data_IF_061347875663
#
_entry.id   IF_061347875663
#
_cell.length_a   1.000
_cell.length_b   1.000
_cell.length_c   1.000
_cell.angle_alpha   90.00
_cell.angle_beta   90.00
_cell.angle_gamma   90.00
#
_symmetry.space_group_name_H-M   'P 1'
#
loop_
_entity.id
_entity.type
_entity.pdbx_description
1 polymer ?
#
# COMPACT_ATOMS: atom_id res chain seq x y z
N UNK A 1 33.14 -17.70 -15.26
CA UNK A 1 32.70 -16.26 -15.01
C UNK A 1 33.49 -14.58 -15.88
N UNK A 2 34.75 -14.51 -15.74
CA UNK A 2 35.36 -13.90 -16.59
C UNK A 2 34.98 -13.99 -18.20
N UNK A 3 35.30 -15.51 -19.20
CA UNK A 3 35.13 -15.98 -20.03
C UNK A 3 34.07 -15.13 -20.80
N UNK A 4 32.55 -15.33 -20.31
CA UNK A 4 31.53 -14.76 -19.93
C UNK A 4 31.20 -13.12 -20.22
N UNK A 5 31.73 -12.70 -18.84
CA UNK A 5 31.49 -11.06 -19.75
C UNK A 5 32.53 -10.29 -20.43
N UNK A 6 33.61 -11.34 -20.68
CA UNK A 6 34.74 -11.12 -21.77
C UNK A 6 33.89 -10.95 -23.16
N UNK A 7 33.43 -12.07 -23.52
CA UNK A 7 32.38 -12.05 -24.08
C UNK A 7 31.27 -11.46 -24.54
N UNK A 8 30.73 -10.46 -23.73
CA UNK A 8 29.44 -9.61 -23.35
C UNK A 8 30.10 -8.27 -24.12
N UNK A 9 31.58 -7.89 -23.22
CA UNK A 9 32.17 -6.55 -23.54
C UNK A 9 32.36 -6.58 -25.00
N UNK A 10 32.82 -8.11 -25.59
CA UNK A 10 33.17 -8.11 -26.96
C UNK A 10 31.71 -7.91 -27.90
N UNK A 11 30.54 -7.50 -27.57
CA UNK A 11 29.49 -7.61 -28.41
C UNK A 11 28.28 -5.99 -28.36
N UNK A 12 29.74 -5.46 -27.82
CA UNK A 12 28.63 -3.72 -27.55
C UNK A 12 28.83 -3.37 -28.71
N UNK A 13 27.55 -2.72 -28.81
CA UNK A 13 27.38 -2.23 -30.37
C UNK A 13 28.09 -0.62 -29.87
N UNK A 14 28.76 -0.07 -31.11
CA UNK A 14 29.47 1.18 -31.15
C UNK A 14 28.40 2.52 -30.83
N UNK A 15 26.73 1.95 -31.52
CA UNK A 15 25.85 3.08 -30.82
C UNK A 15 25.68 3.56 -29.71
N UNK A 16 25.94 2.57 -28.88
CA UNK A 16 25.58 2.34 -27.14
C UNK A 16 26.44 2.40 -26.50
N UNK A 17 27.84 2.77 -26.73
CA UNK A 17 28.85 1.60 -26.67
C UNK A 17 29.41 1.86 -25.12
N UNK A 18 29.36 3.22 -24.27
CA UNK A 18 29.62 3.78 -23.03
C UNK A 18 28.67 3.47 -21.99
N UNK A 19 27.18 3.65 -22.34
CA UNK A 19 26.53 2.62 -21.71
C UNK A 19 26.18 1.31 -21.03
N UNK A 20 26.26 0.38 -22.24
CA UNK A 20 26.82 -1.08 -22.26
C UNK A 20 27.77 -1.52 -21.89
N UNK A 21 29.32 -0.76 -21.74
CA UNK A 21 30.34 -0.87 -21.11
C UNK A 21 29.93 -0.66 -19.45
N UNK A 22 29.41 0.44 -18.93
CA UNK A 22 28.94 1.05 -17.93
C UNK A 22 28.25 -0.24 -17.00
N UNK A 23 27.27 -0.99 -18.29
CA UNK A 23 26.62 -1.69 -17.32
C UNK A 23 27.09 -2.68 -16.90
N UNK A 24 28.18 -3.76 -17.82
CA UNK A 24 28.73 -4.26 -17.61
C UNK A 24 29.88 -4.47 -16.83
N UNK A 25 30.56 -3.58 -16.61
CA UNK A 25 31.80 -2.95 -15.58
C UNK A 25 30.47 -3.17 -13.88
N UNK A 26 29.50 -2.02 -13.84
CA UNK A 26 28.79 -2.49 -13.11
C UNK A 26 27.97 -3.86 -12.65
N UNK A 27 27.96 -4.99 -13.29
CA UNK A 27 27.56 -6.12 -13.09
C UNK A 27 28.71 -6.77 -12.85
N UNK A 28 30.12 -6.60 -13.53
CA UNK A 28 31.26 -7.35 -12.68
C UNK A 28 31.81 -7.29 -11.49
N UNK A 29 31.67 -5.87 -11.06
CA UNK A 29 32.00 -5.33 -9.73
C UNK A 29 30.73 -6.03 -8.71
N UNK A 30 29.51 -5.92 -9.30
CA UNK A 30 28.64 -6.56 -8.38
C UNK A 30 28.09 -8.25 -8.10
N UNK A 31 29.08 -8.94 -9.66
CA UNK A 31 29.19 -10.26 -9.39
C UNK A 31 30.44 -10.56 -8.48
N UNK A 32 31.38 -10.00 -8.88
CA UNK A 32 32.73 -10.11 -7.50
C UNK A 32 32.46 -10.02 -6.38
N UNK A 33 32.02 -9.03 -5.88
CA UNK A 33 31.62 -8.83 -4.53
C UNK A 33 30.74 -9.49 -4.29
N UNK A 34 29.37 -9.88 -4.98
CA UNK A 34 28.55 -11.37 -4.20
C UNK A 34 29.12 -12.24 -4.74
N UNK A 35 29.86 -13.21 -5.08
CA UNK A 35 30.07 -14.01 -5.52
C UNK A 35 30.20 -15.39 -4.21
N UNK A 36 30.17 -15.20 -2.98
CA UNK A 36 30.34 -16.16 -1.87
C UNK A 36 28.26 -16.12 -2.00
N UNK A 37 27.93 -15.39 -2.45
CA UNK A 37 26.19 -15.97 -2.02
C UNK A 37 25.43 -16.54 -3.25
N UNK A 38 26.46 -16.02 -4.54
CA UNK A 38 26.10 -16.90 -5.87
C UNK A 38 26.43 -18.19 -6.06
N UNK A 39 26.12 -19.28 -5.03
CA UNK A 39 26.22 -20.66 -5.15
C UNK A 39 25.12 -20.98 -5.72
N UNK A 40 25.10 -22.17 -6.69
CA UNK A 40 24.37 -22.60 -7.51
C UNK A 40 23.44 -23.54 -6.41
N UNK A 41 21.81 -23.48 -6.74
CA UNK A 41 20.82 -23.42 -5.71
C UNK A 41 20.38 -25.09 -5.37
N UNK A 42 21.26 -25.83 -5.94
CA UNK A 42 21.94 -27.18 -5.69
C UNK A 42 22.81 -26.90 -4.38
N UNK A 43 23.98 -26.85 -4.27
CA UNK A 43 24.49 -26.67 -3.08
C UNK A 43 24.15 -26.44 -1.93
N UNK A 44 22.74 -25.68 -1.73
CA UNK A 44 21.87 -25.22 -0.97
C UNK A 44 20.71 -26.42 -0.62
N UNK A 45 20.60 -27.44 -1.30
CA UNK A 45 19.79 -28.84 -0.89
C UNK A 45 17.97 -28.01 -1.44
N UNK A 46 17.88 -27.18 -2.19
CA UNK A 46 16.80 -26.66 -2.63
C UNK A 46 16.24 -26.69 -4.05
N UNK A 47 16.61 -28.14 -4.52
CA UNK A 47 16.72 -28.46 -5.72
C UNK A 47 15.40 -28.81 -6.10
N UNK A 48 14.15 -28.83 -5.28
CA UNK A 48 12.69 -28.86 -5.70
C UNK A 48 12.21 -27.69 -5.93
N UNK A 49 12.92 -26.23 -5.72
CA UNK A 49 12.38 -25.21 -5.34
C UNK A 49 12.79 -24.25 -6.95
N UNK A 50 13.56 -24.57 -8.04
CA UNK A 50 14.29 -24.36 -9.15
C UNK A 50 13.23 -23.37 -9.88
N UNK A 51 11.82 -23.88 -9.65
CA UNK A 51 10.83 -23.19 -10.69
C UNK A 51 10.29 -21.44 -10.05
N UNK A 52 10.96 -21.35 -8.51
CA UNK A 52 10.73 -20.59 -8.03
C UNK A 52 10.80 -19.26 -8.12
N UNK A 53 12.02 -18.74 -9.40
CA UNK A 53 12.11 -17.42 -9.76
C UNK A 53 10.83 -16.67 -10.24
N UNK A 54 10.36 -16.81 -11.25
CA UNK A 54 8.95 -16.42 -11.38
C UNK A 54 7.91 -16.77 -10.53
N UNK A 55 8.16 -17.11 -9.78
CA UNK A 55 6.82 -17.10 -8.57
C UNK A 55 7.47 -15.88 -7.79
N UNK A 56 8.93 -15.64 -7.59
CA UNK A 56 9.25 -14.44 -6.37
C UNK A 56 9.19 -13.12 -7.49
N UNK A 57 9.22 -12.87 -8.34
CA UNK A 57 8.99 -12.04 -9.70
C UNK A 57 7.84 -11.68 -9.93
N UNK A 58 6.49 -12.91 -9.78
CA UNK A 58 5.20 -12.53 -9.83
C UNK A 58 4.56 -12.47 -8.51
N UNK A 59 4.81 -12.48 -7.67
CA UNK A 59 4.65 -12.13 -6.09
C UNK A 59 4.64 -10.74 -5.48
N UNK A 60 5.63 -9.89 -5.90
CA UNK A 60 6.36 -8.67 -5.57
C UNK A 60 5.66 -8.02 -5.65
N UNK A 61 4.62 -8.00 -7.54
CA UNK A 61 3.82 -6.95 -7.48
C UNK A 61 2.69 -6.67 -6.30
N UNK A 62 1.78 -7.76 -5.80
CA UNK A 62 0.81 -7.77 -5.16
C UNK A 62 1.28 -6.52 -4.10
N UNK A 63 1.99 -7.08 -3.22
CA UNK A 63 2.60 -5.69 -2.12
C UNK A 63 2.94 -4.74 -2.23
N UNK A 64 3.92 -4.56 -3.60
CA UNK A 64 4.57 -3.05 -4.75
C UNK A 64 3.09 -2.68 -4.91
N UNK A 65 2.39 -2.72 -5.20
CA UNK A 65 0.97 -2.16 -5.73
C UNK A 65 0.08 -1.72 -4.40
N UNK A 66 -0.11 -2.51 -3.59
CA UNK A 66 -0.96 -2.08 -1.96
C UNK A 66 0.37 -1.55 -1.24
N UNK A 67 1.28 -1.27 -1.34
CA UNK A 67 1.90 -0.28 -0.43
C UNK A 67 2.92 0.57 -0.55
N UNK A 68 3.29 0.63 -1.88
CA UNK A 68 4.39 1.59 -2.76
C UNK A 68 3.65 2.91 -2.88
N UNK A 69 3.56 4.19 -3.05
CA UNK A 69 3.07 5.13 -3.55
C UNK A 69 1.61 6.13 -2.93
N UNK A 70 1.21 4.95 -2.15
CA UNK A 70 -0.47 5.32 -1.65
C UNK A 70 -0.20 6.57 -0.55
N UNK A 71 0.50 7.56 -0.68
CA UNK A 71 0.65 8.63 0.36
C UNK A 71 0.76 8.32 1.17
N UNK A 72 0.42 6.90 2.51
CA UNK A 72 0.42 6.16 3.44
C UNK A 72 2.08 6.18 3.95
N UNK A 73 2.51 7.01 5.03
CA UNK A 73 3.73 6.02 5.73
C UNK A 73 3.11 5.21 6.69
N UNK A 74 3.75 3.69 6.81
CA UNK A 74 3.41 2.88 7.62
C UNK A 74 4.49 2.80 8.74
N UNK A 75 3.99 2.53 9.76
CA UNK A 75 4.99 2.19 10.78
C UNK A 75 5.04 0.54 10.87
N UNK A 76 6.57 0.37 11.35
CA UNK A 76 7.16 -0.81 10.85
C UNK A 76 5.66 -2.19 10.93
N UNK A 77 4.79 -2.30 12.41
CA UNK A 77 4.11 -2.80 12.62
C UNK A 77 2.59 -2.55 11.78
N UNK A 78 2.24 -1.45 11.14
CA UNK A 78 1.10 -1.00 10.35
C UNK A 78 2.17 -2.18 9.01
N UNK A 79 2.79 -2.16 8.55
CA UNK A 79 3.98 -2.67 7.26
C UNK A 79 3.67 -4.02 7.57
N UNK A 80 3.83 -4.62 8.31
CA UNK A 80 3.62 -5.96 8.73
C UNK A 80 2.73 -6.38 8.93
N UNK A 81 1.49 -6.09 9.71
CA UNK A 81 -0.13 -6.31 9.54
C UNK A 81 -0.26 -6.16 8.10
N UNK A 82 -0.13 -5.25 7.38
CA UNK A 82 -0.62 -5.34 5.72
C UNK A 82 -0.11 -6.49 4.93
N UNK A 83 1.02 -6.57 5.41
CA UNK A 83 1.90 -8.15 4.65
C UNK A 83 1.38 -9.05 4.82
N UNK A 84 0.90 -9.34 6.34
CA UNK A 84 0.31 -10.56 6.92
C UNK A 84 -1.28 -10.50 5.79
N UNK A 85 -1.97 -9.32 5.62
CA UNK A 85 -3.23 -9.34 5.06
C UNK A 85 -3.46 -9.61 4.00
N UNK A 86 -2.42 -9.16 3.01
CA UNK A 86 -2.05 -9.35 1.66
C UNK A 86 -1.67 -10.97 1.36
N UNK A 87 -0.82 -11.41 2.62
CA UNK A 87 -0.75 -12.80 2.18
C UNK A 87 -1.96 -13.80 2.52
N UNK A 88 -2.77 -13.48 3.45
CA UNK A 88 -3.71 -14.34 3.94
C UNK A 88 -5.21 -14.02 2.80
N UNK A 89 -5.21 -13.12 2.23
CA UNK A 89 -5.81 -13.01 0.96
C UNK A 89 -5.65 -13.85 -0.38
N UNK A 90 -4.50 -13.75 -0.53
CA UNK A 90 -3.56 -14.67 -1.04
C UNK A 90 -4.07 -15.96 -0.92
N UNK A 91 -3.42 -16.50 0.03
CA UNK A 91 -3.63 -18.07 0.12
C UNK A 91 -4.58 -18.10 0.85
N UNK A 92 -5.93 -17.61 0.76
CA UNK A 92 -7.59 -18.04 0.69
C UNK A 92 -7.98 -18.28 2.21
N UNK A 93 -6.28 -17.69 3.14
CA UNK A 93 -7.04 -18.08 4.69
C UNK A 93 -7.52 -17.06 4.90
N UNK A 94 -7.42 -15.85 5.21
CA UNK A 94 -8.28 -14.74 5.61
C UNK A 94 -9.45 -14.88 6.21
N UNK A 95 -10.32 -15.64 5.33
CA UNK A 95 -11.65 -15.95 6.17
C UNK A 95 -11.88 -16.90 7.05
N UNK A 96 -10.82 -17.89 7.02
CA UNK A 96 -10.50 -19.03 8.38
C UNK A 96 -9.89 -18.19 9.70
N UNK A 97 -8.83 -17.24 9.47
CA UNK A 97 -8.34 -16.50 10.11
C UNK A 97 -8.99 -15.38 10.94
N UNK A 98 -10.27 -14.81 10.37
CA UNK A 98 -11.06 -13.95 11.38
C UNK A 98 -11.91 -14.68 11.80
N UNK A 99 -12.41 -15.92 11.60
CA UNK A 99 -13.55 -16.76 12.37
C UNK A 99 -12.80 -17.80 13.32
N UNK A 100 -11.20 -18.12 12.65
CA UNK A 100 -10.71 -18.54 14.26
C UNK A 100 -10.80 -18.09 15.81
N UNK A 101 -11.24 -18.94 16.78
CA UNK A 101 -11.09 -18.42 18.24
C UNK A 101 -9.61 -18.73 18.61
N UNK A 102 -9.08 -17.15 18.99
CA UNK A 102 -7.96 -16.72 19.28
C UNK A 102 -7.75 -17.18 20.73
N UNK A 103 -7.46 -18.46 21.69
CA UNK A 103 -7.74 -18.30 22.76
C UNK A 103 -6.99 -16.99 23.47
N UNK A 104 -6.32 -16.34 23.09
CA UNK A 104 -5.43 -15.13 24.04
C UNK A 104 -6.86 -14.11 24.09
N UNK A 105 -7.61 -14.44 23.34
CA UNK A 105 -8.77 -12.94 23.11
C UNK A 105 -10.16 -13.58 23.72
N UNK A 106 -10.01 -13.65 24.97
CA UNK A 106 -11.30 -14.04 25.76
C UNK A 106 -11.91 -12.59 26.20
N UNK A 107 -12.81 -12.32 25.57
CA UNK A 107 -13.58 -11.09 25.32
C UNK A 107 -14.31 -10.54 26.28
N UNK A 108 -14.00 -10.42 27.97
CA UNK A 108 -14.76 -10.17 28.91
C UNK A 108 -14.89 -7.95 28.64
N UNK A 109 -15.84 -8.31 27.70
CA UNK A 109 -16.62 -6.76 27.43
C UNK A 109 -16.55 -5.90 28.86
N UNK A 110 -16.57 -4.60 29.12
CA UNK A 110 -16.64 -4.00 30.21
C UNK A 110 -18.48 -4.03 30.05
N UNK A 111 -19.22 -4.24 31.30
CA UNK A 111 -20.55 -3.99 31.15
C UNK A 111 -20.94 -2.33 30.57
N UNK A 112 -20.34 -1.70 30.74
CA UNK A 112 -20.13 -0.17 30.50
C UNK A 112 -20.03 0.16 28.88
N UNK A 113 -19.43 -0.84 28.34
CA UNK A 113 -19.41 -0.67 26.46
C UNK A 113 -20.29 -1.31 25.88
N UNK A 114 -21.38 -2.65 26.97
CA UNK A 114 -22.46 -2.85 26.47
C UNK A 114 -23.38 -1.39 26.52
N UNK A 115 -23.59 -1.18 27.57
CA UNK A 115 -24.49 -0.35 27.76
C UNK A 115 -24.57 1.20 26.68
N UNK A 116 -23.26 1.47 26.78
CA UNK A 116 -22.78 2.68 25.93
C UNK A 116 -23.19 2.18 24.49
N UNK A 117 -23.14 0.88 23.67
CA UNK A 117 -23.42 0.61 22.30
C UNK A 117 -25.19 0.54 22.62
N UNK A 118 -25.86 -0.10 23.15
CA UNK A 118 -27.13 0.03 23.59
C UNK A 118 -27.78 1.29 23.70
N UNK A 119 -27.61 2.34 24.04
CA UNK A 119 -27.25 3.88 24.18
C UNK A 119 -27.32 4.68 22.57
N UNK A 120 -25.86 4.12 21.59
CA UNK A 120 -25.88 4.37 20.74
C UNK A 120 -26.52 4.09 19.46
N UNK A 121 -27.20 2.58 19.56
CA UNK A 121 -28.12 2.21 18.53
C UNK A 121 -29.52 2.33 19.38
N UNK A 122 -29.92 3.23 20.10
CA UNK A 122 -31.22 3.42 20.40
C UNK A 122 -31.54 4.34 20.06
N UNK A 123 -32.45 4.27 18.25
CA UNK A 123 -33.46 5.25 17.79
C UNK A 123 -34.16 6.32 18.72
N UNK A 124 -33.84 7.93 18.80
CA UNK A 124 -34.32 8.27 19.66
C UNK A 124 -35.80 8.44 18.85
N UNK A 125 -37.02 8.73 19.61
CA UNK A 125 -38.01 9.70 19.31
C UNK A 125 -38.12 9.94 17.98
N UNK A 126 -38.81 10.12 16.70
CA UNK A 126 -38.91 10.80 15.61
C UNK A 126 -38.85 11.96 16.11
N UNK A 127 -38.46 13.04 15.65
CA UNK A 127 -38.62 13.88 15.85
C UNK A 127 -39.53 14.68 14.70
N UNK A 128 -40.54 15.57 15.46
CA UNK A 128 -41.32 16.66 14.59
C UNK A 128 -40.85 16.82 13.20
N UNK A 129 -41.41 16.36 12.09
CA UNK A 129 -40.92 17.05 10.66
C UNK A 129 -40.83 18.49 11.05
N UNK A 130 -39.81 19.27 11.00
CA UNK A 130 -40.47 20.39 11.02
C UNK A 130 -40.38 20.51 9.00
N UNK A 131 -41.22 21.47 9.02
CA UNK A 131 -41.89 21.55 7.67
C UNK A 131 -40.94 22.32 6.59
N UNK A 132 -40.66 22.35 5.35
CA UNK A 132 -39.82 22.89 4.40
C UNK A 132 -39.68 24.11 5.07
N UNK A 133 -38.43 24.28 5.25
CA UNK A 133 -37.53 25.60 5.65
C UNK A 133 -36.61 26.17 4.34
N UNK A 134 -37.74 26.92 3.93
CA UNK A 134 -37.27 28.03 2.67
C UNK A 134 -36.04 28.71 2.92
N UNK A 135 -35.03 27.91 2.56
CA UNK A 135 -33.63 29.08 3.14
C UNK A 135 -33.08 29.44 1.91
N UNK A 136 -32.46 30.43 1.20
CA UNK A 136 -32.11 30.81 0.27
C UNK A 136 -30.04 30.76 0.33
N UNK A 137 -29.71 29.51 -0.11
CA UNK A 137 -27.93 29.67 -0.24
C UNK A 137 -27.86 31.39 -1.06
N UNK A 138 -27.55 32.20 0.14
CA UNK A 138 -26.88 33.10 -0.80
C UNK A 138 -25.30 32.89 -1.14
N UNK A 139 -25.65 32.71 -2.56
CA UNK A 139 -23.87 33.11 -2.92
C UNK A 139 -23.52 34.33 -3.57
N UNK A 140 -23.39 34.74 -1.96
CA UNK A 140 -22.28 36.37 -1.55
C UNK A 140 -21.75 36.06 -0.37
N UNK A 141 -20.65 35.73 -0.27
CA UNK A 141 -20.21 36.18 1.63
C UNK A 141 -19.84 37.74 0.99
N UNK A 142 -20.11 38.06 2.21
CA UNK A 142 -20.41 39.38 2.78
C UNK A 142 -18.89 40.20 2.15
N UNK A 143 -17.82 39.52 2.14
CA UNK A 143 -16.45 39.99 2.28
C UNK A 143 -16.43 39.64 0.79
N UNK A 144 -16.56 39.56 -0.20
CA UNK A 144 -16.54 39.52 -2.21
C UNK A 144 -16.83 41.04 -2.36
N UNK A 145 -16.23 41.23 -3.69
CA UNK A 145 -16.15 42.21 -4.18
C UNK A 145 -18.17 42.65 -4.81
N UNK A 146 -18.54 41.80 -4.97
CA UNK A 146 -19.69 41.80 -5.51
C UNK A 146 -20.79 41.88 -4.58
N UNK A 147 -20.31 41.24 -2.91
CA UNK A 147 -20.72 41.61 -1.94
C UNK A 147 -20.96 43.06 -1.76
N UNK A 148 -19.92 43.78 -1.81
CA UNK A 148 -19.83 45.42 -1.43
C UNK A 148 -20.31 46.06 -2.38
N UNK A 149 -20.27 45.64 -3.78
CA UNK A 149 -20.87 46.78 -4.67
C UNK A 149 -23.22 46.59 -4.18
N UNK A 150 -23.41 45.51 -3.98
CA UNK A 150 -24.81 46.04 -3.62
C UNK A 150 -24.94 46.32 -2.65
N UNK A 151 -24.06 46.16 -1.37
CA UNK A 151 -24.51 46.96 -0.30
C UNK A 151 -24.26 48.46 -0.68
N UNK A 152 -23.68 48.73 -1.24
CA UNK A 152 -23.61 50.47 -1.68
C UNK A 152 -24.73 51.04 -2.55
N UNK A 153 -25.36 49.68 -3.81
CA UNK A 153 -26.75 49.91 -4.62
C UNK A 153 -27.96 50.75 -3.84
N UNK A 154 -27.80 50.17 -2.44
CA UNK A 154 -28.96 49.76 -1.48
C UNK A 154 -29.01 51.12 -0.49
N UNK A 155 -27.93 51.74 -0.44
CA UNK A 155 -27.56 53.58 0.63
C UNK A 155 -28.52 54.45 -0.95
N UNK A 156 -29.14 54.31 -1.90
CA UNK A 156 -29.86 55.23 -2.34
C UNK A 156 -31.61 55.06 -2.60
#
# INVERSE_FOLDING_TARGET
MVAILDTAESRVDEAHGEDQLRHIEKLTHYLSRNWAYLKRLKAYQLEETVQGIGSCESNHRIYSYRMKRNGKYWSDQGAQSMVCLIEALKNQTFDQALTEEIPEYEKTYPQDLKLAVRMALRKGKPAASVGAKSGRILHRNASDAMGNLHKAMRLR
#
